data_IF_773543750984
#
_entry.id   IF_773543750984
#
_cell.length_a   1.000
_cell.length_b   1.000
_cell.length_c   1.000
_cell.angle_alpha   90.00
_cell.angle_beta   90.00
_cell.angle_gamma   90.00
#
_symmetry.space_group_name_H-M   'P 1'
#
loop_
_entity.id
_entity.type
_entity.pdbx_description
1 polymer ?
#
# COMPACT_ATOMS: atom_id res chain seq x y z
N UNK A 1 -11.87 30.87 12.85
CA UNK A 1 -12.33 29.72 12.28
C UNK A 1 -13.16 29.62 10.94
N UNK A 2 -12.70 29.77 9.93
CA UNK A 2 -13.86 29.87 8.77
C UNK A 2 -13.04 29.81 7.44
N UNK A 3 -12.57 28.83 7.42
CA UNK A 3 -12.17 27.83 5.82
C UNK A 3 -12.83 27.28 5.48
N UNK A 4 -13.92 28.25 4.93
CA UNK A 4 -15.45 27.91 4.20
C UNK A 4 -15.84 28.48 2.67
N UNK A 5 -14.81 28.32 1.86
CA UNK A 5 -15.45 28.42 0.36
C UNK A 5 -14.70 27.08 -0.67
N UNK A 6 -15.06 25.59 -0.50
CA UNK A 6 -14.89 24.56 -1.08
C UNK A 6 -15.84 25.00 -2.78
N UNK A 7 -15.67 26.42 -3.43
CA UNK A 7 -16.52 26.43 -4.10
C UNK A 7 -16.24 27.42 -5.46
N UNK A 8 -14.70 27.61 -5.45
CA UNK A 8 -14.15 28.04 -6.42
C UNK A 8 -14.43 27.63 -7.99
N UNK A 9 -15.87 27.62 -8.79
CA UNK A 9 -16.02 26.95 -9.99
C UNK A 9 -15.55 26.09 -10.39
N UNK A 10 -15.57 24.94 -10.35
CA UNK A 10 -15.17 23.93 -11.33
C UNK A 10 -15.00 24.38 -12.03
N UNK A 11 -14.12 24.84 -13.31
CA UNK A 11 -13.92 25.17 -14.88
C UNK A 11 -15.14 24.18 -15.79
N UNK A 12 -15.92 24.67 -16.24
CA UNK A 12 -16.99 23.90 -17.42
C UNK A 12 -15.89 22.71 -18.53
N UNK A 13 -16.39 21.68 -18.16
CA UNK A 13 -15.99 20.51 -18.65
C UNK A 13 -14.98 20.36 -19.91
N UNK A 14 -15.30 21.59 -20.90
CA UNK A 14 -14.79 21.57 -22.04
C UNK A 14 -13.22 22.52 -22.12
N UNK A 15 -13.35 23.40 -20.97
CA UNK A 15 -12.25 24.20 -20.86
C UNK A 15 -11.32 23.42 -19.37
N UNK A 16 -11.99 22.57 -18.86
CA UNK A 16 -11.10 21.79 -17.92
C UNK A 16 -9.90 20.66 -18.81
N UNK A 17 -10.78 20.17 -19.79
CA UNK A 17 -10.00 18.75 -20.53
C UNK A 17 -9.10 19.99 -21.44
N UNK A 18 -9.62 21.02 -22.31
CA UNK A 18 -8.45 21.69 -22.86
C UNK A 18 -7.21 21.91 -22.18
N UNK A 19 -7.55 23.13 -20.67
CA UNK A 19 -6.63 23.22 -19.94
C UNK A 19 -5.39 21.77 -19.19
N UNK A 20 -6.06 21.23 -19.11
CA UNK A 20 -5.78 19.33 -18.91
C UNK A 20 -4.75 18.76 -19.72
N UNK A 21 -5.27 18.95 -21.22
CA UNK A 21 -4.00 18.88 -22.23
C UNK A 21 -2.77 20.20 -22.63
N UNK A 22 -3.38 20.82 -22.34
CA UNK A 22 -2.06 22.24 -22.43
C UNK A 22 -1.23 21.46 -21.26
N UNK A 23 -1.44 21.66 -20.23
CA UNK A 23 -0.89 21.47 -18.61
C UNK A 23 0.02 20.16 -19.12
N UNK A 24 -0.77 18.95 -19.41
CA UNK A 24 0.19 17.87 -19.63
C UNK A 24 1.05 18.06 -20.93
N UNK A 25 0.69 18.37 -22.27
CA UNK A 25 2.20 19.08 -22.84
C UNK A 25 3.10 19.55 -22.37
N UNK A 26 2.49 20.88 -21.54
CA UNK A 26 4.13 21.82 -21.21
C UNK A 26 4.55 21.17 -19.89
N UNK A 27 3.95 20.34 -19.44
CA UNK A 27 4.74 19.48 -18.32
C UNK A 27 5.79 18.44 -19.07
N UNK A 28 5.35 17.94 -19.69
CA UNK A 28 5.80 16.58 -20.55
C UNK A 28 6.99 17.47 -21.78
N UNK A 29 6.67 18.65 -21.93
CA UNK A 29 7.65 19.03 -23.16
C UNK A 29 8.81 19.89 -22.38
N UNK A 30 8.36 20.78 -21.20
CA UNK A 30 9.38 21.95 -20.19
C UNK A 30 9.46 21.56 -19.50
N UNK A 31 9.20 20.06 -18.77
CA UNK A 31 10.06 19.26 -17.67
C UNK A 31 11.23 18.24 -18.72
N UNK A 32 12.00 18.16 -18.89
CA UNK A 32 13.17 16.71 -18.41
C UNK A 32 12.01 16.23 -17.77
N UNK A 33 11.96 14.46 -18.28
CA UNK A 33 11.37 13.40 -17.57
C UNK A 33 11.97 13.33 -16.02
N UNK A 34 10.99 13.39 -15.51
CA UNK A 34 10.86 13.86 -13.73
C UNK A 34 11.76 12.84 -13.08
N UNK A 35 12.69 13.15 -12.72
CA UNK A 35 14.15 12.17 -12.54
C UNK A 35 13.48 10.93 -11.41
N UNK A 36 12.63 10.94 -11.10
CA UNK A 36 12.22 10.42 -10.02
C UNK A 36 11.03 9.00 -10.79
N UNK A 37 10.46 9.23 -12.47
CA UNK A 37 9.81 8.08 -12.46
C UNK A 37 10.52 7.10 -13.77
N UNK A 38 11.10 6.45 -12.26
CA UNK A 38 11.76 5.45 -13.47
C UNK A 38 13.17 4.60 -12.62
N UNK A 39 14.12 5.97 -12.38
CA UNK A 39 15.42 5.80 -11.54
C UNK A 39 16.05 7.22 -10.89
N UNK A 40 17.02 7.21 -10.71
CA UNK A 40 16.73 7.61 -8.96
C UNK A 40 17.40 8.25 -7.96
N UNK A 41 16.53 9.57 -8.36
CA UNK A 41 17.10 10.44 -7.60
C UNK A 41 15.56 10.73 -7.30
N UNK A 42 15.12 9.72 -6.65
CA UNK A 42 14.18 10.14 -5.07
C UNK A 42 14.66 11.65 -4.11
N UNK A 43 13.80 12.87 -4.29
CA UNK A 43 13.98 13.82 -3.40
C UNK A 43 14.36 13.33 -2.07
N UNK A 44 15.33 13.89 -1.44
CA UNK A 44 16.36 13.53 -0.32
C UNK A 44 15.04 14.11 0.86
N UNK A 45 14.27 14.80 0.73
CA UNK A 45 12.82 14.77 1.60
C UNK A 45 11.99 13.30 1.78
N UNK A 46 11.83 12.73 0.72
CA UNK A 46 10.98 11.13 0.78
C UNK A 46 11.73 9.96 1.40
N UNK A 47 13.11 10.32 1.38
CA UNK A 47 13.69 9.44 2.08
C UNK A 47 13.12 8.59 3.53
N UNK A 48 12.96 9.31 4.23
CA UNK A 48 12.41 9.36 5.74
C UNK A 48 10.81 8.52 5.51
N UNK A 49 10.20 9.18 4.84
CA UNK A 49 8.63 8.29 4.06
C UNK A 49 9.22 7.22 3.78
N UNK A 50 10.04 7.01 3.06
CA UNK A 50 10.19 5.51 2.02
C UNK A 50 10.92 4.59 3.03
N UNK A 51 11.91 4.96 3.94
CA UNK A 51 12.35 4.03 5.03
C UNK A 51 11.13 3.72 5.87
N UNK A 52 10.11 4.16 6.19
CA UNK A 52 9.07 4.08 6.67
C UNK A 52 8.26 2.71 6.23
N UNK A 53 7.86 2.75 5.12
CA UNK A 53 7.17 2.34 4.39
C UNK A 53 7.75 0.76 4.13
N UNK A 54 9.45 0.99 4.04
CA UNK A 54 10.12 -0.57 4.21
C UNK A 54 9.88 -1.24 4.82
N UNK A 55 10.60 -0.21 6.36
CA UNK A 55 10.04 -1.22 7.35
C UNK A 55 9.04 -2.00 7.69
N UNK A 56 7.41 -1.06 7.05
CA UNK A 56 6.20 -1.32 7.13
C UNK A 56 5.80 -2.81 6.63
N UNK A 57 6.22 -2.61 5.01
CA UNK A 57 6.36 -4.12 4.30
C UNK A 57 7.05 -4.97 5.00
N UNK A 58 8.34 -4.83 5.30
CA UNK A 58 9.05 -5.80 5.63
C UNK A 58 8.62 -6.62 7.09
N UNK A 59 8.12 -6.02 8.00
CA UNK A 59 7.25 -6.54 9.26
C UNK A 59 6.10 -7.08 8.37
N UNK A 60 5.19 -6.57 7.50
CA UNK A 60 4.24 -7.70 7.24
C UNK A 60 4.71 -9.07 6.51
N UNK A 61 5.48 -8.59 5.76
CA UNK A 61 6.00 -10.16 5.16
C UNK A 61 6.71 -11.19 6.14
N UNK A 62 7.87 -10.41 7.54
CA UNK A 62 7.99 -11.33 8.34
C UNK A 62 6.94 -11.78 9.51
N UNK A 63 5.79 -10.50 9.58
CA UNK A 63 4.91 -11.17 10.24
C UNK A 63 3.84 -12.67 9.59
N UNK A 64 3.82 -12.07 8.45
CA UNK A 64 3.01 -13.26 7.76
C UNK A 64 3.57 -14.79 7.82
N UNK A 65 5.10 -14.68 7.21
CA UNK A 65 5.59 -16.16 7.85
C UNK A 65 5.70 -16.56 8.97
N UNK A 66 6.10 -15.54 9.84
CA UNK A 66 6.16 -16.37 11.18
C UNK A 66 4.15 -16.83 11.88
N UNK A 67 3.18 -15.88 11.51
CA UNK A 67 2.07 -17.18 11.77
C UNK A 67 1.44 -18.37 10.92
N UNK A 68 2.32 -18.10 9.70
CA UNK A 68 2.17 -19.54 9.01
C UNK A 68 3.09 -20.78 10.03
N UNK A 69 4.15 -20.20 10.13
CA UNK A 69 5.27 -21.77 11.00
C UNK A 69 4.35 -21.97 12.00
N UNK A 70 3.62 -21.17 12.92
CA UNK A 70 3.29 -21.13 14.07
C UNK A 70 1.97 -21.69 13.94
N UNK A 71 1.17 -21.71 12.95
CA UNK A 71 -0.17 -22.24 12.50
C UNK A 71 0.35 -23.47 12.49
N UNK A 72 0.99 -23.73 11.62
CA UNK A 72 1.98 -25.33 10.56
C UNK A 72 2.25 -25.83 12.14
N UNK A 73 2.95 -25.37 13.12
CA UNK A 73 3.45 -25.87 14.52
C UNK A 73 2.03 -26.25 15.30
N UNK A 74 1.21 -25.48 15.29
CA UNK A 74 -0.31 -25.79 16.01
C UNK A 74 -0.97 -27.15 15.45
N UNK A 75 -0.72 -27.17 13.64
CA UNK A 75 -1.65 -28.39 13.34
C UNK A 75 -0.74 -29.65 13.45
N UNK A 76 0.60 -29.13 13.30
CA UNK A 76 1.62 -30.55 14.13
C UNK A 76 1.69 -31.29 15.40
N UNK A 77 0.98 -30.43 16.09
CA UNK A 77 0.86 -30.64 17.47
C UNK A 77 -0.47 -31.11 17.96
N UNK A 78 -1.27 -30.75 16.91
CA UNK A 78 -2.83 -31.27 17.53
C UNK A 78 -2.15 -32.98 16.84
N UNK A 79 -2.65 -34.26 17.36
CA UNK A 79 -2.98 -35.74 17.20
C UNK A 79 -4.47 -35.39 17.36
N UNK A 80 -4.98 -35.20 16.60
CA UNK A 80 -6.45 -35.59 15.98
C UNK A 80 -7.33 -35.81 17.44
N UNK A 81 -7.34 -34.59 18.27
CA UNK A 81 -7.86 -34.85 19.42
C UNK A 81 -9.45 -34.69 19.81
N UNK A 82 -10.02 -35.57 18.71
CA UNK A 82 -11.52 -35.67 18.28
C UNK A 82 -12.17 -36.83 18.10
N UNK A 83 -11.30 -38.43 17.98
CA UNK A 83 -11.52 -39.40 18.18
C UNK A 83 -11.82 -40.18 19.63
N UNK A 84 -12.10 -39.54 20.04
CA UNK A 84 -12.76 -40.03 21.45
C UNK A 84 -14.60 -40.76 21.45
N UNK A 85 -14.58 -41.52 21.31
CA UNK A 85 -15.68 -42.66 21.15
C UNK A 85 -15.89 -44.06 21.48
N UNK A 86 -16.26 -43.57 22.69
CA UNK A 86 -16.82 -44.24 24.03
C UNK A 86 -17.19 -45.83 23.22
N UNK A 87 -16.61 -46.74 24.05
CA UNK A 87 -17.36 -48.13 24.39
C UNK A 87 -16.55 -49.15 25.11
N UNK A 88 -17.60 -49.59 26.76
CA UNK A 88 -16.57 -50.09 27.76
C UNK A 88 -16.67 -51.54 27.53
N UNK A 89 -15.47 -51.87 28.01
CA UNK A 89 -15.22 -53.38 28.19
C UNK A 89 -15.88 -53.98 29.68
N UNK A 90 -17.19 -54.51 29.10
CA UNK A 90 -17.23 -55.65 30.30
C UNK A 90 -17.37 -56.83 29.86
#
# INVERSE_FOLDING_TARGET
MSDTDDSHAALPEPVRTHLGQQLRSVYNASAEKPQYLGDPALPPELGPHLRRLETRLKARETGTGAVEDALKDLLDREPAGRAAGTGPRG
#
